data_IF_378336139631
#
_entry.id   IF_378336139631
#
_cell.length_a   1.000
_cell.length_b   1.000
_cell.length_c   1.000
_cell.angle_alpha   90.00
_cell.angle_beta   90.00
_cell.angle_gamma   90.00
#
_symmetry.space_group_name_H-M   'P 1'
#
loop_
_entity.id
_entity.type
_entity.pdbx_description
1 polymer ?
#
# COMPACT_ATOMS: atom_id res chain seq x y z
N UNK A 1 13.47 -23.88 7.66
CA UNK A 1 12.97 -23.03 8.00
C UNK A 1 14.52 -21.84 7.70
N UNK A 2 15.04 -21.48 6.67
CA UNK A 2 15.76 -20.62 5.88
C UNK A 2 15.79 -19.34 6.31
N UNK A 3 15.72 -18.94 8.00
CA UNK A 3 15.15 -17.24 8.24
C UNK A 3 15.92 -16.15 6.87
N UNK A 4 15.18 -15.45 6.22
CA UNK A 4 15.42 -14.46 5.36
C UNK A 4 16.37 -13.58 6.10
N UNK A 5 17.80 -13.75 5.94
CA UNK A 5 19.19 -13.58 6.63
C UNK A 5 19.82 -12.19 5.84
N UNK A 6 18.85 -12.06 4.98
CA UNK A 6 18.97 -10.84 3.84
C UNK A 6 18.03 -9.95 3.82
N UNK A 7 16.58 -10.13 4.17
CA UNK A 7 15.26 -9.24 4.08
C UNK A 7 15.54 -7.60 4.22
N UNK A 8 15.29 -6.62 3.88
CA UNK A 8 15.57 -5.28 4.28
C UNK A 8 14.16 -4.68 3.87
N UNK A 9 13.15 -5.62 3.71
CA UNK A 9 11.77 -4.77 4.64
C UNK A 9 11.69 -4.40 5.69
N UNK A 10 12.16 -5.18 6.69
CA UNK A 10 11.99 -4.89 8.24
C UNK A 10 12.46 -3.67 8.76
N UNK A 11 14.00 -2.98 7.79
CA UNK A 11 14.52 -2.09 7.98
C UNK A 11 13.43 -0.94 7.17
N UNK A 12 12.80 -1.06 5.99
CA UNK A 12 11.78 -0.23 5.39
C UNK A 12 11.10 -0.20 6.31
N UNK A 13 10.03 -0.74 6.91
CA UNK A 13 8.93 -0.73 7.36
C UNK A 13 8.62 0.51 8.49
N UNK A 14 9.48 0.41 9.41
CA UNK A 14 9.62 1.64 10.26
C UNK A 14 9.13 3.32 9.47
N UNK A 15 9.58 3.29 8.26
CA UNK A 15 9.55 4.37 7.43
C UNK A 15 8.45 4.69 6.63
N UNK A 16 7.98 3.40 5.77
CA UNK A 16 7.00 3.26 5.38
C UNK A 16 5.58 3.40 6.52
N UNK A 17 5.81 3.41 7.35
CA UNK A 17 4.25 3.92 8.53
C UNK A 17 3.94 5.27 8.59
N UNK A 18 5.25 5.92 8.54
CA UNK A 18 5.29 7.52 9.08
C UNK A 18 4.94 8.14 7.31
N UNK A 19 4.96 7.23 6.56
CA UNK A 19 4.19 7.87 5.17
C UNK A 19 2.61 7.13 4.98
N UNK A 20 1.93 6.65 5.42
CA UNK A 20 0.74 6.07 5.45
C UNK A 20 -0.35 7.02 5.77
N UNK A 21 -1.59 7.13 4.87
CA UNK A 21 -2.76 8.07 4.39
C UNK A 21 -3.72 7.43 4.57
N UNK A 22 -4.67 7.58 5.13
CA UNK A 22 -5.96 7.56 4.65
C UNK A 22 -6.63 7.68 3.26
N UNK A 23 -7.20 6.64 2.68
CA UNK A 23 -7.80 7.02 0.98
C UNK A 23 -7.99 8.10 0.67
N UNK A 24 -9.01 9.11 1.87
CA UNK A 24 -9.50 10.14 1.29
C UNK A 24 -8.61 11.50 1.52
N UNK A 25 -7.14 11.24 1.55
CA UNK A 25 -6.26 11.85 1.77
C UNK A 25 -5.93 12.17 0.47
N UNK A 26 -5.59 10.76 -0.64
CA UNK A 26 -5.85 10.57 -2.17
C UNK A 26 -6.52 11.72 -3.05
N UNK A 27 -5.65 12.23 -3.44
CA UNK A 27 -6.53 13.13 -4.59
C UNK A 27 -6.44 12.82 -6.25
N UNK A 28 -7.56 13.24 -7.17
CA UNK A 28 -7.48 13.14 -8.46
C UNK A 28 -7.17 11.32 -9.09
N UNK A 29 -6.06 11.05 -9.70
CA UNK A 29 -5.63 10.20 -10.18
C UNK A 29 -5.21 9.13 -9.47
N UNK A 30 -4.86 9.19 -8.05
CA UNK A 30 -4.71 7.96 -7.03
C UNK A 30 -5.79 7.99 -6.48
N UNK A 31 -7.24 8.60 -6.12
CA UNK A 31 -8.63 8.03 -5.97
C UNK A 31 -9.05 7.50 -6.77
N UNK A 32 -8.78 7.45 -7.70
CA UNK A 32 -9.30 6.34 -9.02
C UNK A 32 -8.81 5.34 -9.19
N UNK A 33 -7.55 5.09 -8.94
CA UNK A 33 -6.74 4.07 -8.60
C UNK A 33 -7.03 2.70 -7.31
N UNK A 34 -7.35 3.86 -6.26
CA UNK A 34 -8.03 3.06 -4.87
C UNK A 34 -9.64 3.02 -5.62
N UNK A 35 -10.31 3.12 -6.25
CA UNK A 35 -11.60 3.22 -6.40
C UNK A 35 -11.90 1.68 -7.08
N UNK A 36 -11.08 1.75 -8.67
CA UNK A 36 -10.60 1.15 -9.56
C UNK A 36 -10.18 -0.87 -8.63
N UNK A 37 -9.51 -0.85 -7.83
CA UNK A 37 -8.78 -2.08 -6.86
C UNK A 37 -9.91 -2.10 -5.87
N UNK A 38 -10.73 -1.30 -5.29
CA UNK A 38 -11.55 -2.27 -4.13
C UNK A 38 -12.71 -2.36 -4.86
N UNK A 39 -12.97 -2.15 -6.13
CA UNK A 39 -14.11 -2.58 -7.21
C UNK A 39 -13.89 -3.58 -7.63
N UNK A 40 -12.40 -3.99 -7.95
CA UNK A 40 -12.13 -5.48 -8.51
C UNK A 40 -12.01 -6.55 -7.15
N UNK A 41 -11.71 -5.53 -5.98
CA UNK A 41 -11.80 -6.83 -4.77
C UNK A 41 -13.36 -7.15 -4.35
N UNK A 42 -14.67 -6.52 -5.01
CA UNK A 42 -15.64 -6.18 -4.57
C UNK A 42 -16.04 -5.83 -3.13
N UNK A 43 -15.37 -5.43 -2.55
CA UNK A 43 -15.51 -4.39 -1.46
C UNK A 43 -15.97 -2.77 -2.11
N UNK A 44 -17.17 -2.97 -2.42
CA UNK A 44 -17.77 -1.78 -2.70
C UNK A 44 -18.40 -1.57 -1.25
N UNK A 45 -18.46 -1.73 0.10
CA UNK A 45 -19.07 -1.47 0.85
C UNK A 45 -17.58 -0.55 1.56
N UNK A 46 -16.87 -0.42 1.14
CA UNK A 46 -15.52 0.62 1.26
C UNK A 46 -15.64 1.70 0.46
N UNK A 47 -16.08 2.29 -0.17
CA UNK A 47 -16.61 2.87 -1.94
C UNK A 47 -17.78 3.98 -1.15
N UNK A 48 -19.03 3.26 -0.60
CA UNK A 48 -19.80 3.92 0.11
C UNK A 48 -19.67 5.01 1.18
N UNK A 49 -18.59 4.08 1.93
CA UNK A 49 -18.43 4.97 3.36
C UNK A 49 -17.42 5.96 3.52
N UNK A 50 -17.25 6.27 2.12
CA UNK A 50 -16.07 7.24 1.76
C UNK A 50 -14.70 6.60 2.16
N UNK A 51 -13.85 6.29 0.94
CA UNK A 51 -12.60 5.60 0.81
C UNK A 51 -11.55 6.24 2.28
N UNK A 52 -11.98 6.98 2.80
CA UNK A 52 -11.22 7.23 4.72
C UNK A 52 -10.67 6.47 5.14
N UNK A 53 -11.22 4.83 5.38
CA UNK A 53 -11.15 3.60 6.40
C UNK A 53 -10.17 3.07 5.18
N UNK A 54 -9.60 3.17 4.52
CA UNK A 54 -8.82 2.41 3.33
C UNK A 54 -7.35 2.89 4.12
N UNK A 55 -6.27 2.44 4.88
CA UNK A 55 -4.83 2.79 4.61
C UNK A 55 -4.22 3.02 3.39
N UNK A 56 -3.88 3.72 3.20
CA UNK A 56 -2.91 3.33 1.66
C UNK A 56 -1.30 4.07 2.09
N UNK A 57 -0.29 3.38 0.85
CA UNK A 57 0.86 4.17 1.15
C UNK A 57 1.10 4.82 -0.67
N UNK A 58 1.90 5.74 -0.67
CA UNK A 58 3.07 5.49 -1.77
C UNK A 58 4.28 5.69 -1.76
N UNK A 59 4.78 4.88 -2.54
CA UNK A 59 6.59 4.20 -2.40
C UNK A 59 7.16 4.64 -3.62
N UNK A 60 7.43 5.15 -3.76
CA UNK A 60 8.69 5.74 -4.60
C UNK A 60 10.06 5.23 -4.38
N UNK A 61 10.43 4.32 -5.72
CA UNK A 61 11.38 3.70 -5.77
C UNK A 61 13.04 3.87 -5.29
N UNK A 62 12.87 5.35 -5.99
CA UNK A 62 14.45 5.83 -5.71
C UNK A 62 14.12 6.70 -3.71
N UNK A 63 12.83 6.94 -3.37
CA UNK A 63 12.67 7.56 -1.62
C UNK A 63 13.60 5.85 -1.40
N UNK A 64 13.03 4.32 -1.64
CA UNK A 64 13.01 3.82 -0.50
C UNK A 64 14.44 2.84 -1.05
N UNK A 65 15.14 3.46 -2.33
CA UNK A 65 16.47 3.16 -2.02
C UNK A 65 17.01 3.87 -1.38
N UNK A 66 16.97 5.13 -1.46
CA UNK A 66 17.63 6.44 -0.83
C UNK A 66 17.57 5.80 1.59
N UNK A 67 16.49 5.37 1.63
CA UNK A 67 16.44 5.00 3.09
C UNK A 67 16.89 3.80 3.37
N UNK A 68 17.10 2.61 2.72
CA UNK A 68 17.59 1.71 2.64
C UNK A 68 19.23 1.37 2.31
N UNK A 69 19.78 3.20 1.98
CA UNK A 69 21.20 3.13 1.41
C UNK A 69 21.59 1.91 0.25
N UNK A 70 20.57 1.61 -0.39
CA UNK A 70 20.91 0.38 -1.61
C UNK A 70 20.45 1.01 -3.00
N UNK A 71 20.89 0.42 -3.88
CA UNK A 71 20.24 0.41 -5.48
C UNK A 71 18.74 0.23 -5.14
N UNK A 72 18.10 0.58 -6.76
CA UNK A 72 16.80 0.35 -6.86
C UNK A 72 16.25 -1.59 -6.78
N UNK A 73 17.28 -1.96 -7.30
CA UNK A 73 17.45 -3.36 -6.84
C UNK A 73 16.90 -3.95 -5.59
N UNK A 74 17.55 -3.47 -4.55
CA UNK A 74 17.41 -3.40 -3.40
C UNK A 74 16.26 -2.89 -2.60
N UNK A 75 15.80 -1.30 -3.28
CA UNK A 75 14.21 -1.08 -2.89
C UNK A 75 13.43 -1.87 -3.31
N UNK A 76 13.38 -2.47 -4.86
CA UNK A 76 12.15 -2.96 -5.65
C UNK A 76 12.25 -4.44 -4.55
N UNK A 77 13.12 -5.32 -4.11
CA UNK A 77 13.22 -6.55 -3.38
C UNK A 77 12.71 -6.13 -1.99
N UNK A 78 12.64 -5.32 -1.03
CA UNK A 78 12.08 -4.64 -0.26
C UNK A 78 10.96 -4.37 -0.16
N UNK A 79 9.80 -3.46 -0.84
CA UNK A 79 8.96 -2.78 -1.40
C UNK A 79 8.18 -5.05 -1.56
N UNK A 80 8.61 -5.40 -2.52
CA UNK A 80 8.22 -6.89 -2.72
C UNK A 80 8.32 -7.78 -1.39
N UNK A 81 9.05 -7.83 -0.39
CA UNK A 81 9.19 -8.23 0.71
C UNK A 81 7.68 -7.89 1.90
N UNK A 82 7.36 -6.82 1.65
CA UNK A 82 6.45 -5.82 2.66
C UNK A 82 5.09 -6.67 1.70
N UNK A 83 4.93 -6.67 0.19
CA UNK A 83 3.95 -7.20 0.12
C UNK A 83 3.57 -8.84 0.19
N UNK A 84 5.10 -9.36 0.21
CA UNK A 84 5.13 -11.19 0.54
C UNK A 84 4.61 -11.78 1.79
N UNK A 85 4.60 -10.61 2.76
CA UNK A 85 4.70 -10.89 3.91
C UNK A 85 3.36 -10.51 4.48
N UNK A 86 2.41 -9.68 3.11
CA UNK A 86 0.81 -9.24 3.34
C UNK A 86 0.73 -8.09 4.47
N UNK A 87 1.72 -7.09 4.25
CA UNK A 87 1.52 -5.88 5.07
C UNK A 87 0.80 -4.27 4.42
N UNK A 88 1.34 -5.34 3.01
CA UNK A 88 0.99 -4.05 2.14
C UNK A 88 0.36 -4.93 0.69
N UNK A 89 -0.50 -4.10 0.16
CA UNK A 89 -1.33 -5.07 -1.38
C UNK A 89 -0.83 -3.95 -2.68
N UNK A 90 -0.23 -4.27 -4.01
CA UNK A 90 -0.56 -3.28 -4.84
C UNK A 90 -1.77 -3.02 -5.68
N UNK A 91 -1.81 -1.40 -5.37
CA UNK A 91 -3.16 -1.03 -6.28
C UNK A 91 -2.80 -0.67 -7.81
N UNK A 92 -1.62 0.23 -7.86
CA UNK A 92 -1.20 0.64 -9.24
C UNK A 92 0.50 0.64 -8.95
N UNK A 93 0.79 0.04 -10.53
CA UNK A 93 2.59 0.08 -10.80
C UNK A 93 2.57 2.04 -10.61
N UNK A 94 1.76 2.71 -10.50
CA UNK A 94 2.09 4.35 -10.46
C UNK A 94 2.34 4.36 -12.18
N UNK A 95 2.57 6.06 -12.42
CA UNK A 95 2.76 6.28 -13.83
C UNK A 95 3.83 7.77 -13.46
N UNK A 96 4.02 8.04 -14.75
CA UNK A 96 4.84 9.52 -14.60
C UNK A 96 4.20 10.46 -13.49
N UNK A 97 5.12 11.00 -12.59
CA UNK A 97 4.47 12.23 -11.68
C UNK A 97 3.72 11.30 -10.51
N UNK A 98 3.37 10.14 -10.34
CA UNK A 98 2.47 9.68 -9.50
C UNK A 98 3.48 8.14 -8.94
N UNK A 99 4.03 8.11 -7.92
CA UNK A 99 4.58 6.81 -6.92
C UNK A 99 3.94 5.60 -7.17
N UNK A 100 3.99 4.41 -7.23
CA UNK A 100 3.79 2.89 -6.79
C UNK A 100 2.29 3.21 -5.70
N UNK A 101 1.00 2.97 -5.81
CA UNK A 101 0.56 3.26 -4.73
C UNK A 101 0.00 1.68 -4.40
N UNK A 102 -0.11 1.59 -2.51
CA UNK A 102 -0.40 0.27 -2.45
C UNK A 102 -1.64 0.78 -1.09
N UNK A 103 -2.27 -0.45 -1.08
CA UNK A 103 -3.39 -0.46 0.36
C UNK A 103 -2.39 -1.34 1.46
N UNK A 104 -2.71 -0.77 3.07
CA UNK A 104 -1.99 -0.87 4.10
C UNK A 104 -3.04 -2.66 4.22
N UNK A 105 -3.15 -3.85 4.43
CA UNK A 105 -3.09 -5.08 4.87
C UNK A 105 -3.58 -5.19 6.12
N UNK A 106 -4.73 -5.80 6.97
CA UNK A 106 -5.46 -5.94 5.98
C UNK A 106 -6.52 -4.65 5.75
N UNK A 107 -7.14 -4.87 4.97
CA UNK A 107 -8.57 -4.24 4.06
C UNK A 107 -9.49 -4.04 5.67
N UNK A 108 -9.91 -2.84 6.44
CA UNK A 108 -10.83 -2.65 6.99
C UNK A 108 -12.35 -4.00 6.73
N UNK A 109 -12.53 -4.50 7.68
CA UNK A 109 -13.60 -6.17 7.85
C UNK A 109 -14.63 -5.05 7.21
N UNK A 110 -15.54 -5.71 6.48
CA UNK A 110 -17.22 -5.62 6.19
C UNK A 110 -17.77 -5.46 6.92
N UNK A 111 -18.27 -4.18 7.14
CA UNK A 111 -19.50 -3.88 7.97
C UNK A 111 -20.39 -4.92 8.56
N UNK A 112 -21.05 -5.28 9.38
CA UNK A 112 -21.91 -6.22 9.32
C UNK A 112 -23.56 -5.54 8.84
N UNK A 113 -24.38 -5.90 8.07
CA UNK A 113 -25.61 -5.66 7.80
C UNK A 113 -26.02 -5.06 9.16
N UNK A 114 -26.45 -3.83 9.27
CA UNK A 114 -27.37 -3.18 10.33
C UNK A 114 -28.99 -3.42 9.97
N UNK A 115 -29.35 -4.11 11.25
CA UNK A 115 -30.97 -4.89 11.18
C UNK A 115 -31.42 -3.62 10.53
N UNK A 116 -32.37 -3.87 9.79
CA UNK A 116 -34.28 -3.10 9.36
C UNK A 116 -34.76 -2.08 9.99
#
# INVERSE_FOLDING_TARGET
MAGRKNATWPQLWPEVVGKIKDGDSLRGTETRWLHDYLVAKGRFDLIDDDEQTVQTVQLPRDWAASVLAAGDRGAERAIRGLQEVGLIEKVHDGIKGHAALFAVMPLPPERPDEPP
#
